data_IF_992339239741
#
_entry.id   IF_992339239741
#
_cell.length_a   1.000
_cell.length_b   1.000
_cell.length_c   1.000
_cell.angle_alpha   90.00
_cell.angle_beta   90.00
_cell.angle_gamma   90.00
#
_symmetry.space_group_name_H-M   'P 1'
#
loop_
_entity.id
_entity.type
_entity.pdbx_description
1 polymer ?
#
# COMPACT_ATOMS: atom_id res chain seq x y z
N UNK A 1 -10.94 3.91 3.50
CA UNK A 1 -9.54 4.08 4.58
C UNK A 1 -8.44 4.89 3.88
N UNK A 2 -7.76 5.32 5.03
CA UNK A 2 -6.30 5.93 4.52
C UNK A 2 -5.58 4.96 4.25
N UNK A 3 -4.57 5.47 3.33
CA UNK A 3 -3.16 4.69 3.28
C UNK A 3 -2.71 3.55 4.49
N UNK A 4 -2.35 5.28 5.87
CA UNK A 4 -2.45 4.40 6.97
C UNK A 4 -3.00 3.59 7.95
N UNK A 5 -4.49 3.50 7.54
CA UNK A 5 -4.82 2.26 8.74
C UNK A 5 -4.27 1.34 7.79
N UNK A 6 -4.51 1.01 6.24
CA UNK A 6 -4.26 -0.47 5.32
C UNK A 6 -3.33 -0.19 5.81
N UNK A 7 -1.84 -0.33 5.83
CA UNK A 7 -0.92 -0.37 6.34
C UNK A 7 -0.40 -1.20 7.59
N UNK A 8 -1.41 -0.55 9.13
CA UNK A 8 -1.36 -0.93 10.15
C UNK A 8 -1.79 -2.11 10.11
N UNK A 9 -2.80 -2.50 9.58
CA UNK A 9 -3.61 -3.69 9.05
C UNK A 9 -3.14 -4.75 8.28
N UNK A 10 -2.42 -4.51 7.63
CA UNK A 10 -1.82 -5.22 6.49
C UNK A 10 -1.44 -6.85 6.76
N UNK A 11 -1.69 -7.61 7.71
CA UNK A 11 -2.10 -8.51 8.04
C UNK A 11 -3.42 -9.07 7.36
N UNK A 12 -4.57 -8.53 7.86
CA UNK A 12 -5.66 -9.17 7.41
C UNK A 12 -6.14 -9.35 5.94
N UNK A 13 -5.19 -8.27 5.31
CA UNK A 13 -5.19 -8.52 3.68
C UNK A 13 -5.27 -9.69 3.14
N UNK A 14 -5.37 -10.23 2.18
CA UNK A 14 -4.78 -11.37 1.47
C UNK A 14 -3.19 -11.01 0.37
N UNK A 15 -2.72 -11.94 0.71
CA UNK A 15 -1.22 -11.65 -0.28
C UNK A 15 -1.32 -11.21 -1.19
N UNK A 16 -2.62 -11.87 -2.31
CA UNK A 16 -2.87 -11.45 -3.56
C UNK A 16 -3.61 -10.62 -3.47
N UNK A 17 -3.63 -9.80 -2.93
CA UNK A 17 -4.27 -8.06 -2.87
C UNK A 17 -3.42 -7.36 -3.56
N UNK A 18 -3.95 -6.32 -4.06
CA UNK A 18 -3.26 -4.97 -4.43
C UNK A 18 -3.78 -4.17 -3.83
N UNK A 19 -2.82 -3.19 -3.21
CA UNK A 19 -2.93 -1.36 -3.03
C UNK A 19 -2.70 -0.86 -3.87
N UNK A 20 -4.08 0.11 -4.31
CA UNK A 20 -4.40 1.41 -5.08
C UNK A 20 -4.17 2.57 -4.08
N UNK A 21 -4.27 3.85 -4.20
CA UNK A 21 -3.91 5.05 -3.42
C UNK A 21 -3.94 6.22 -4.47
N UNK A 22 -4.80 7.01 -4.11
CA UNK A 22 -4.82 8.40 -4.69
C UNK A 22 -3.57 9.32 -4.82
N UNK A 23 -2.73 9.96 -5.72
CA UNK A 23 -2.25 10.94 -5.78
C UNK A 23 -2.27 11.79 -5.00
N UNK A 24 -1.28 12.96 -4.17
CA UNK A 24 -0.20 12.45 -3.54
C UNK A 24 -0.15 11.01 -2.96
N UNK A 25 1.04 10.10 -2.66
CA UNK A 25 0.96 9.14 -1.85
C UNK A 25 1.53 9.52 -0.45
N UNK A 26 0.62 10.23 0.17
CA UNK A 26 0.58 10.29 1.37
C UNK A 26 -0.34 9.16 2.54
N UNK A 27 0.28 9.35 3.80
CA UNK A 27 -0.34 8.25 4.92
C UNK A 27 -1.58 8.59 5.00
N UNK A 28 -2.24 9.80 4.73
CA UNK A 28 -3.58 10.19 4.63
C UNK A 28 -4.21 10.18 3.19
N UNK A 29 -3.59 9.49 2.31
CA UNK A 29 -3.84 9.35 1.13
C UNK A 29 -5.48 7.87 1.00
N UNK A 30 -6.36 8.37 0.55
CA UNK A 30 -7.65 7.41 0.15
C UNK A 30 -6.87 6.09 -0.41
N UNK A 31 -7.43 4.97 -0.12
CA UNK A 31 -6.68 3.85 -0.28
C UNK A 31 -7.77 2.66 -0.69
N UNK A 32 -7.60 1.97 -1.61
CA UNK A 32 -8.47 0.47 -1.62
C UNK A 32 -7.43 -0.54 -1.93
N UNK A 33 -7.75 -1.72 -1.31
CA UNK A 33 -7.05 -2.93 -1.47
C UNK A 33 -8.37 -3.50 -1.98
N UNK A 34 -7.77 -4.14 -3.47
CA UNK A 34 -8.71 -5.22 -4.34
C UNK A 34 -7.68 -6.17 -4.65
N UNK A 35 -8.56 -7.45 -5.01
CA UNK A 35 -7.62 -8.12 -5.36
C UNK A 35 -7.33 -7.97 -6.87
N UNK A 36 -6.43 -8.76 -7.23
CA UNK A 36 -5.83 -7.59 -9.00
C UNK A 36 -6.27 -9.00 -9.64
N UNK A 37 -7.30 -8.18 -10.61
CA UNK A 37 -7.50 -8.95 -11.84
C UNK A 37 -6.52 -9.35 -12.82
N UNK A 38 -6.60 -10.70 -13.56
CA UNK A 38 -5.98 -11.83 -14.40
C UNK A 38 -5.07 -10.33 -15.56
N UNK A 39 -5.73 -9.46 -15.34
CA UNK A 39 -5.04 -8.29 -16.03
C UNK A 39 -4.31 -7.41 -15.46
N UNK A 40 -3.23 -6.63 -15.13
CA UNK A 40 -2.53 -6.18 -14.54
C UNK A 40 -3.67 -4.90 -14.43
N UNK A 41 -3.94 -4.73 -13.76
CA UNK A 41 -4.56 -3.32 -13.79
C UNK A 41 -3.46 -2.10 -13.26
N UNK A 42 -3.22 -0.95 -13.32
CA UNK A 42 -2.22 0.13 -13.46
C UNK A 42 -3.05 1.26 -12.31
N UNK A 43 -4.50 1.54 -12.57
CA UNK A 43 -5.11 2.25 -11.95
C UNK A 43 -6.62 1.78 -12.40
N UNK A 44 -7.15 1.95 -11.11
CA UNK A 44 -8.76 1.89 -10.72
C UNK A 44 -9.48 3.17 -10.64
N UNK A 45 -10.43 3.57 -11.26
CA UNK A 45 -11.35 4.51 -11.30
C UNK A 45 -12.63 4.32 -10.52
N UNK A 46 -12.70 5.29 -9.05
CA UNK A 46 -13.76 4.89 -7.97
C UNK A 46 -14.63 5.78 -7.47
N UNK A 47 -15.78 6.25 -7.36
CA UNK A 47 -16.11 7.57 -7.23
C UNK A 47 -15.27 8.87 -7.47
N UNK A 48 -14.94 8.91 -8.79
CA UNK A 48 -14.65 9.55 -8.77
C UNK A 48 -13.42 10.38 -8.78
N UNK A 49 -12.63 9.54 -8.18
CA UNK A 49 -11.22 9.90 -7.89
C UNK A 49 -10.51 8.38 -8.64
N UNK A 50 -9.40 8.64 -9.25
CA UNK A 50 -8.10 7.58 -9.83
C UNK A 50 -7.25 6.95 -8.29
N UNK A 51 -7.67 5.89 -8.49
CA UNK A 51 -6.39 5.17 -7.61
C UNK A 51 -5.61 4.50 -9.00
N UNK A 52 -4.25 4.53 -8.58
CA UNK A 52 -2.99 4.58 -8.27
C UNK A 52 -2.52 3.03 -8.19
N UNK A 53 -1.80 2.17 -8.80
CA UNK A 53 -0.88 1.20 -8.29
C UNK A 53 0.11 1.44 -6.94
N UNK A 54 -0.17 1.28 -6.10
CA UNK A 54 0.94 1.26 -4.97
C UNK A 54 1.50 0.65 -5.00
N UNK A 55 1.26 -0.28 -4.53
CA UNK A 55 2.01 -1.88 -4.52
C UNK A 55 0.90 -3.65 -3.65
N UNK A 56 1.19 -4.50 -4.29
CA UNK A 56 0.95 -5.84 -3.71
C UNK A 56 1.01 -5.58 -2.25
N UNK A 57 -0.22 -6.38 -1.83
CA UNK A 57 0.29 -6.88 -0.45
C UNK A 57 1.13 -7.96 0.06
N UNK A 58 1.33 -9.02 -0.65
CA UNK A 58 2.38 -9.62 -0.77
C UNK A 58 4.25 -8.74 -0.02
N UNK A 59 4.06 -7.67 -1.26
CA UNK A 59 5.53 -6.69 -1.15
C UNK A 59 5.47 -6.40 0.23
N UNK A 60 4.36 -5.21 0.44
CA UNK A 60 4.30 -4.93 1.91
C UNK A 60 4.73 -5.50 3.23
N UNK A 61 4.27 -7.13 3.25
CA UNK A 61 4.39 -7.59 4.30
C UNK A 61 5.90 -7.90 4.39
N UNK A 62 6.38 -8.50 3.06
CA UNK A 62 7.73 -8.61 3.13
C UNK A 62 8.46 -7.54 3.66
N UNK A 63 8.35 -6.43 3.47
CA UNK A 63 9.28 -5.33 3.77
C UNK A 63 9.02 -5.34 5.17
N UNK A 64 7.39 -5.45 5.73
CA UNK A 64 7.41 -5.15 7.32
C UNK A 64 7.75 -5.83 7.94
N UNK A 65 8.57 -7.40 7.80
CA UNK A 65 8.89 -8.53 8.31
C UNK A 65 10.40 -7.96 7.92
N UNK A 66 10.78 -7.31 7.71
CA UNK A 66 12.22 -6.91 7.13
C UNK A 66 12.78 -5.60 8.20
N UNK A 67 11.49 -4.90 8.24
CA UNK A 67 11.52 -3.57 9.37
C UNK A 67 11.04 -4.42 11.17
N UNK A 68 10.35 -5.14 11.07
CA UNK A 68 9.84 -5.78 12.10
C UNK A 68 11.69 -5.75 13.70
N UNK A 69 12.71 -5.95 13.05
CA UNK A 69 13.81 -6.24 13.36
C UNK A 69 14.49 -4.67 13.61
N UNK A 70 14.19 -3.84 13.60
CA UNK A 70 14.69 -2.55 13.64
C UNK A 70 13.96 -1.12 14.67
N UNK A 71 13.27 -1.62 15.14
CA UNK A 71 12.68 -0.57 16.53
C UNK A 71 12.02 0.29 16.04
N UNK A 72 12.04 0.84 14.65
CA UNK A 72 11.17 1.68 14.03
C UNK A 72 9.41 2.17 14.48
N UNK A 73 9.47 3.07 14.99
CA UNK A 73 7.95 3.58 15.16
C UNK A 73 7.11 3.32 13.99
N UNK A 74 5.99 2.75 13.89
CA UNK A 74 4.98 2.51 13.01
C UNK A 74 4.99 3.79 12.25
N UNK A 75 4.77 5.27 12.50
CA UNK A 75 4.94 6.15 11.67
C UNK A 75 6.22 6.00 10.17
N UNK A 76 7.08 5.99 11.16
CA UNK A 76 8.96 6.00 9.90
C UNK A 76 8.40 4.25 9.26
N UNK A 77 8.22 3.11 9.87
CA UNK A 77 7.59 2.37 9.03
C UNK A 77 6.80 2.54 7.94
N UNK A 78 5.46 3.09 8.03
CA UNK A 78 5.03 3.17 7.26
C UNK A 78 5.12 4.73 6.04
N UNK A 79 6.35 4.99 6.49
CA UNK A 79 6.66 6.11 5.83
C UNK A 79 8.32 5.68 4.77
N UNK A 80 8.45 4.23 5.13
CA UNK A 80 9.42 3.83 4.40
C UNK A 80 8.61 3.03 3.55
N UNK A 81 8.01 2.68 3.47
CA UNK A 81 6.84 1.68 2.64
C UNK A 81 6.98 2.92 1.21
N UNK A 82 6.41 3.92 1.39
CA UNK A 82 5.82 5.10 0.66
C UNK A 82 7.45 5.32 -0.24
N UNK A 83 8.39 5.61 0.46
CA UNK A 83 9.45 5.73 -0.36
C UNK A 83 9.88 4.41 -1.10
N UNK A 84 9.67 3.04 -0.58
CA UNK A 84 9.98 1.98 -1.45
C UNK A 84 9.31 1.94 -2.49
N UNK A 85 7.86 2.56 -2.48
CA UNK A 85 6.94 2.18 -3.40
C UNK A 85 7.05 3.46 -4.84
N UNK A 86 7.42 4.97 -4.38
CA UNK A 86 7.98 6.01 -5.06
C UNK A 86 9.36 5.38 -5.52
N UNK A 87 10.02 4.43 -4.76
CA UNK A 87 11.85 4.45 -5.94
C UNK A 87 11.37 3.15 -6.79
N UNK A 88 10.12 2.29 -6.43
CA UNK A 88 9.93 0.70 -7.13
C UNK A 88 9.25 1.00 -7.87
N UNK A 89 8.53 2.28 -8.59
CA UNK A 89 7.56 2.70 -9.41
C UNK A 89 8.48 2.64 -10.43
#
# INVERSE_FOLDING_TARGET
MDLFQVLLNINDFQADETIYVVEPWTLESETKVLKEPDIGLIQVESNHLIFEYFLEVSIVKEIWKNLEHRNLCMHDQCQNIIEYAIHDA
#
